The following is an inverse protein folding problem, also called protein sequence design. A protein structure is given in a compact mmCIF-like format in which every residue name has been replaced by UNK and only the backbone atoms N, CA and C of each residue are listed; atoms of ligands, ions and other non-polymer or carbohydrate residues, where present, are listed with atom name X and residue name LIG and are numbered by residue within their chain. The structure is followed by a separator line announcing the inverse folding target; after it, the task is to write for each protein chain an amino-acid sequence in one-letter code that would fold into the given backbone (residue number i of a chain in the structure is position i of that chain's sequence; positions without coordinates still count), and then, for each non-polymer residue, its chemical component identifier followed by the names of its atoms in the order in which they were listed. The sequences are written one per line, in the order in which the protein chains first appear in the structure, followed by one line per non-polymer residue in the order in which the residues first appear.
data_IF_244008051505
#
_entry.id   IF_244008051505
#
_cell.length_a   1.000
_cell.length_b   1.000
_cell.length_c   1.000
_cell.angle_alpha   90.00
_cell.angle_beta   90.00
_cell.angle_gamma   90.00
#
_symmetry.space_group_name_H-M   'P 1'
#
loop_
_entity.id
_entity.type
_entity.pdbx_description
1 polymer ?
#
# COMPACT_ATOMS: atom_id res chain seq x y z
N UNK A 1 -30.09 -9.00 -8.09
CA UNK A 1 -29.46 -8.26 -7.38
C UNK A 1 -27.42 -8.74 -7.17
N UNK A 2 -27.04 -10.07 -6.74
CA UNK A 2 -26.16 -10.45 -6.98
C UNK A 2 -25.65 -11.29 -8.21
N UNK A 3 -26.72 -11.36 -8.93
CA UNK A 3 -26.13 -11.99 -10.18
C UNK A 3 -25.82 -10.55 -11.29
N UNK A 4 -26.23 -9.63 -11.23
CA UNK A 4 -26.38 -8.09 -11.78
C UNK A 4 -24.92 -7.56 -11.51
N UNK A 5 -24.78 -7.94 -10.34
CA UNK A 5 -23.29 -7.37 -9.91
C UNK A 5 -22.16 -8.21 -10.44
N UNK A 6 -22.20 -9.32 -10.72
CA UNK A 6 -21.28 -10.04 -11.28
C UNK A 6 -21.21 -9.81 -12.36
N UNK A 7 -22.73 -9.36 -13.13
CA UNK A 7 -22.22 -9.09 -14.84
C UNK A 7 -21.51 -7.91 -14.78
N UNK A 8 -21.64 -6.48 -13.58
CA UNK A 8 -21.45 -5.55 -13.52
C UNK A 8 -19.59 -5.93 -14.02
N UNK A 9 -19.53 -6.35 -12.45
CA UNK A 9 -17.98 -7.02 -12.35
C UNK A 9 -17.44 -7.62 -14.21
N UNK A 10 -17.58 -7.88 -14.88
CA UNK A 10 -17.52 -8.68 -15.51
C UNK A 10 -17.31 -7.75 -16.45
N UNK A 11 -18.20 -7.00 -16.67
CA UNK A 11 -17.95 -5.47 -18.10
C UNK A 11 -17.27 -4.93 -17.63
N UNK A 12 -16.69 -5.01 -17.04
CA UNK A 12 -15.05 -3.84 -16.39
C UNK A 12 -14.03 -4.44 -16.76
N UNK A 13 -13.70 -5.73 -16.97
CA UNK A 13 -12.71 -6.74 -17.57
C UNK A 13 -11.88 -5.78 -18.67
N UNK A 14 -10.70 -5.72 -18.20
CA UNK A 14 -9.85 -5.27 -19.34
C UNK A 14 -8.76 -6.46 -20.24
N UNK A 15 -8.72 -6.58 -21.30
CA UNK A 15 -8.20 -7.39 -22.11
C UNK A 15 -6.39 -6.69 -22.24
N UNK A 16 -5.72 -7.40 -22.32
CA UNK A 16 -4.44 -7.48 -22.99
C UNK A 16 -3.97 -8.70 -24.07
N UNK A 17 -3.50 -8.30 -25.21
CA UNK A 17 -3.64 -9.77 -26.02
C UNK A 17 -4.51 -11.01 -25.89
N UNK A 18 -5.30 -10.58 -25.45
CA UNK A 18 -6.53 -11.48 -25.10
C UNK A 18 -6.84 -12.19 -23.63
N UNK A 19 -5.81 -11.51 -22.92
CA UNK A 19 -5.72 -12.08 -21.69
C UNK A 19 -6.55 -11.21 -20.86
N UNK A 20 -7.17 -11.69 -19.61
CA UNK A 20 -7.57 -11.09 -18.94
C UNK A 20 -6.27 -9.84 -18.02
N UNK A 21 -6.43 -8.62 -17.78
CA UNK A 21 -5.47 -8.19 -17.29
C UNK A 21 -5.94 -7.48 -16.16
N UNK A 22 -7.14 -7.36 -15.56
CA UNK A 22 -7.50 -6.43 -14.68
C UNK A 22 -8.95 -6.03 -14.82
N UNK A 23 -9.19 -4.68 -13.76
CA UNK A 23 -10.42 -3.78 -14.43
C UNK A 23 -10.17 -2.79 -14.10
N UNK A 24 -11.31 -1.96 -15.41
CA UNK A 24 -11.07 -0.61 -15.18
C UNK A 24 -11.63 0.16 -13.98
N UNK A 25 -11.16 1.43 -13.37
CA UNK A 25 -11.64 1.84 -12.01
C UNK A 25 -13.05 2.12 -12.11
N UNK A 26 -13.49 3.19 -13.48
CA UNK A 26 -15.16 3.17 -13.32
C UNK A 26 -15.47 2.98 -14.39
N UNK A 27 -17.03 2.46 -14.82
CA UNK A 27 -17.88 2.16 -16.23
C UNK A 27 -18.50 3.61 -16.35
N UNK A 28 -17.90 4.57 -16.35
CA UNK A 28 -18.71 5.90 -16.86
C UNK A 28 -18.69 6.75 -17.85
N UNK A 29 -19.48 6.40 -18.65
CA UNK A 29 -19.59 7.22 -19.91
C UNK A 29 -19.87 8.90 -20.38
N UNK A 30 -20.62 9.08 -19.20
CA UNK A 30 -21.30 10.57 -19.06
C UNK A 30 -19.96 11.81 -18.58
N UNK A 31 -18.55 11.50 -18.37
CA UNK A 31 -17.82 12.24 -18.05
C UNK A 31 -16.24 12.25 -18.86
N UNK A 32 -16.11 12.88 -18.56
CA UNK A 32 -14.62 12.74 -19.75
C UNK A 32 -13.60 12.30 -19.16
N UNK A 33 -13.38 10.88 -19.78
CA UNK A 33 -12.27 9.60 -19.39
C UNK A 33 -10.47 10.28 -18.90
N UNK A 34 -10.68 10.83 -17.67
CA UNK A 34 -8.95 11.31 -17.17
C UNK A 34 -8.32 10.26 -16.90
N UNK A 35 -8.95 8.80 -16.25
CA UNK A 35 -8.36 7.77 -15.97
C UNK A 35 -8.72 6.52 -15.53
N UNK A 36 -10.24 7.20 -15.81
CA UNK A 36 -11.02 5.70 -15.77
C UNK A 36 -11.67 4.40 -16.36
N UNK A 37 -10.45 4.85 -17.22
CA UNK A 37 -10.42 3.73 -18.19
C UNK A 37 -8.84 3.08 -17.70
N UNK A 38 -8.74 3.23 -16.75
CA UNK A 38 -7.01 2.78 -16.45
C UNK A 38 -7.29 1.59 -15.46
N UNK A 39 -6.32 0.50 -14.65
CA UNK A 39 -6.39 -0.50 -14.05
C UNK A 39 -5.66 -0.18 -13.05
N UNK A 40 -6.07 0.73 -12.05
CA UNK A 40 -5.35 1.12 -10.89
C UNK A 40 -4.95 -0.15 -9.37
N UNK A 41 -3.92 -0.16 -9.37
CA UNK A 41 -3.88 -1.42 -8.56
C UNK A 41 -4.90 -1.63 -7.01
N UNK A 42 -4.71 -0.24 -6.26
CA UNK A 42 -5.69 -0.45 -5.05
C UNK A 42 -7.29 -1.03 -4.95
N UNK A 43 -7.43 -0.10 -6.90
CA UNK A 43 -8.94 -0.70 -7.42
C UNK A 43 -9.13 -1.87 -7.59
N UNK A 44 -7.76 -2.82 -8.35
CA UNK A 44 -8.49 -4.20 -8.73
C UNK A 44 -8.08 -4.87 -7.24
N UNK A 45 -8.22 -4.60 -5.86
CA UNK A 45 -7.90 -5.37 -5.20
C UNK A 45 -8.93 -5.85 -4.55
N UNK A 46 -10.03 -5.23 -4.10
CA UNK A 46 -10.88 -6.16 -4.41
C UNK A 46 -11.80 -7.17 -5.54
N UNK A 47 -11.77 -6.75 -7.01
CA UNK A 47 -12.09 -7.19 -8.14
C UNK A 47 -11.45 -8.45 -7.69
N UNK A 48 -9.96 -8.53 -7.70
CA UNK A 48 -9.16 -9.54 -7.69
C UNK A 48 -9.65 -10.68 -6.68
N UNK A 49 -9.91 -10.12 -5.31
CA UNK A 49 -10.61 -11.00 -4.33
C UNK A 49 -11.76 -12.03 -4.68
N UNK A 50 -12.91 -11.18 -5.83
CA UNK A 50 -14.15 -11.07 -5.92
C UNK A 50 -14.16 -12.55 -7.05
N UNK A 51 -12.86 -12.49 -7.83
CA UNK A 51 -12.53 -13.26 -8.85
C UNK A 51 -12.27 -14.58 -8.29
N UNK A 52 -11.09 -14.59 -7.72
CA UNK A 52 -10.61 -15.59 -6.47
C UNK A 52 -11.20 -16.56 -6.01
N UNK A 53 -12.42 -15.87 -5.04
CA UNK A 53 -13.46 -16.59 -4.22
C UNK A 53 -14.76 -17.21 -5.28
N UNK A 54 -14.33 -16.66 -6.58
CA UNK A 54 -15.29 -17.40 -7.86
C UNK A 54 -14.36 -18.60 -8.88
N UNK A 55 -13.28 -18.66 -7.88
CA UNK A 55 -12.31 -19.51 -8.92
C UNK A 55 -11.42 -19.32 -10.17
N UNK A 56 -11.87 -18.00 -10.33
CA UNK A 56 -11.37 -17.40 -11.70
C UNK A 56 -9.80 -16.81 -11.32
N UNK A 57 -8.81 -17.28 -11.45
CA UNK A 57 -7.29 -17.27 -11.08
C UNK A 57 -6.78 -16.87 -12.12
N UNK A 58 -7.48 -16.72 -13.54
CA UNK A 58 -6.47 -16.23 -14.59
C UNK A 58 -6.48 -14.66 -14.84
N UNK A 59 -7.30 -13.97 -14.55
CA UNK A 59 -7.14 -12.56 -14.35
C UNK A 59 -6.44 -11.93 -13.29
N UNK A 60 -6.19 -12.74 -12.08
CA UNK A 60 -5.07 -12.16 -11.18
C UNK A 60 -3.50 -12.50 -11.26
N UNK A 61 -3.72 -13.74 -11.85
CA UNK A 61 -2.43 -14.34 -11.81
C UNK A 61 -2.27 -13.20 -13.45
N UNK A 62 -2.52 -12.52 -14.41
CA UNK A 62 -1.82 -12.32 -15.19
C UNK A 62 -1.68 -10.63 -14.83
N UNK A 63 -2.52 -9.99 -14.23
CA UNK A 63 -2.50 -8.69 -13.56
C UNK A 63 -0.75 -8.73 -12.32
N UNK A 64 -0.67 -9.39 -11.54
CA UNK A 64 0.63 -9.76 -10.92
C UNK A 64 1.14 -9.94 -11.70
N UNK A 65 1.49 -10.58 -13.03
CA UNK A 65 2.90 -10.89 -14.08
C UNK A 65 2.81 -9.88 -14.73
N UNK A 66 2.05 -9.16 -15.40
CA UNK A 66 1.71 -7.64 -15.97
C UNK A 66 2.60 -6.60 -14.68
N UNK A 67 2.07 -6.56 -14.06
CA UNK A 67 2.42 -5.01 -13.37
C UNK A 67 3.92 -5.73 -12.48
N UNK A 68 4.39 -6.71 -12.45
CA UNK A 68 5.57 -7.29 -12.11
C UNK A 68 6.95 -6.82 -13.37
N UNK A 69 6.36 -7.41 -14.62
CA UNK A 69 7.04 -6.59 -16.15
C UNK A 69 7.00 -5.02 -16.18
N UNK A 70 5.64 -4.81 -15.69
CA UNK A 70 6.56 -2.95 -15.69
C UNK A 70 7.16 -2.79 -14.48
N UNK A 71 7.11 -2.95 -13.67
CA UNK A 71 8.11 -2.84 -12.09
C UNK A 71 9.85 -2.99 -12.84
N UNK A 72 9.98 -3.92 -13.68
CA UNK A 72 11.58 -4.61 -14.42
C UNK A 72 11.73 -3.32 -15.50
N UNK A 73 11.16 -2.40 -15.89
CA UNK A 73 11.23 -1.39 -16.78
C UNK A 73 12.35 -0.03 -15.94
N UNK A 74 12.59 0.72 -16.43
CA UNK A 74 13.68 2.03 -16.02
C UNK A 74 12.61 3.29 -15.96
N UNK A 75 12.27 3.35 -14.90
CA UNK A 75 11.15 4.76 -14.70
C UNK A 75 11.94 6.05 -14.24
N UNK A 76 11.52 7.22 -14.77
CA UNK A 76 11.73 8.27 -15.20
C UNK A 76 11.21 9.31 -14.91
N UNK A 77 11.32 10.75 -13.61
CA UNK A 77 10.28 11.76 -13.68
C UNK A 77 11.49 12.69 -13.79
N UNK A 78 11.23 13.46 -14.77
CA UNK A 78 12.26 14.60 -15.06
C UNK A 78 13.52 13.51 -15.52
N UNK A 79 14.53 14.54 -14.43
CA UNK A 79 16.23 13.63 -14.43
C UNK A 79 16.50 12.53 -13.62
N UNK A 80 15.09 12.50 -12.25
CA UNK A 80 15.17 11.49 -11.30
C UNK A 80 14.67 10.01 -11.73
N UNK A 81 15.23 8.84 -11.34
CA UNK A 81 15.53 7.59 -11.65
C UNK A 81 14.78 6.78 -10.21
N UNK A 82 13.51 6.51 -10.49
CA UNK A 82 12.87 5.97 -9.31
C UNK A 82 13.39 4.85 -8.73
N UNK A 83 13.11 4.28 -8.03
CA UNK A 83 13.57 3.21 -7.11
C UNK A 83 13.12 2.06 -8.20
N UNK A 84 14.29 0.59 -7.79
CA UNK A 84 13.83 -0.56 -9.03
C UNK A 84 12.35 -1.35 -8.63
N UNK A 85 12.05 -1.26 -7.39
CA UNK A 85 11.08 -1.79 -6.80
C UNK A 85 9.87 -0.78 -7.02
N UNK A 86 10.04 0.14 -7.59
CA UNK A 86 8.35 0.87 -7.30
C UNK A 86 7.80 0.15 -8.28
N UNK A 87 6.70 0.30 -7.77
CA UNK A 87 4.96 -0.75 -8.33
C UNK A 87 4.43 0.50 -9.33
N UNK A 88 4.22 0.40 -10.40
CA UNK A 88 2.66 1.64 -10.90
C UNK A 88 1.62 1.59 -9.97
N UNK A 89 1.11 3.10 -9.89
CA UNK A 89 -0.24 3.17 -9.49
C UNK A 89 -1.24 2.40 -10.13
N UNK A 90 -1.40 2.90 -11.32
CA UNK A 90 -2.13 2.19 -12.49
C UNK A 90 -1.80 1.66 -14.06
N UNK A 91 -2.15 0.83 -14.57
CA UNK A 91 -1.64 0.50 -15.82
C UNK A 91 -2.90 1.38 -17.01
N UNK A 92 -2.45 1.02 -18.06
CA UNK A 92 -3.06 1.46 -19.26
C UNK A 92 -2.47 0.56 -20.73
N UNK A 93 -3.63 0.38 -21.56
CA UNK A 93 -3.30 -0.51 -22.55
C UNK A 93 -3.37 0.16 -23.68
N UNK A 94 -2.73 0.86 -24.18
CA UNK A 94 -3.15 1.60 -25.47
C UNK A 94 -3.33 0.25 -27.01
N UNK A 95 -4.27 0.33 -27.67
CA UNK A 95 -4.03 -0.08 -29.11
C UNK A 95 -3.79 1.22 -29.89
N UNK A 96 -2.69 0.53 -30.84
CA UNK A 96 -2.40 1.19 -32.23
C UNK A 96 -3.22 0.75 -33.20
N UNK A 97 -4.09 0.99 -34.10
CA UNK A 97 -4.77 0.61 -34.69
C UNK A 97 -4.05 0.11 -36.22
N UNK A 98 -3.19 1.66 -36.51
CA UNK A 98 -2.55 1.41 -37.65
C UNK A 98 -1.76 0.53 -37.98
N UNK A 99 -1.36 -0.20 -36.80
CA UNK A 99 -0.24 -0.85 -36.38
C UNK A 99 -0.61 -2.43 -36.20
N UNK A 100 -1.93 -2.41 -35.62
CA UNK A 100 -2.69 -4.10 -34.39
C UNK A 100 -1.50 -4.09 -33.54
N UNK A 101 -0.56 -3.41 -32.83
CA UNK A 101 0.07 -3.46 -31.65
C UNK A 101 -0.69 -2.84 -30.03
N UNK A 102 -0.78 -3.41 -29.22
CA UNK A 102 -0.93 -3.91 -28.04
C UNK A 102 -0.15 -2.76 -27.02
N UNK A 103 -0.18 -2.10 -26.53
CA UNK A 103 1.12 -1.77 -25.62
C UNK A 103 1.21 -1.38 -24.51
N UNK A 104 1.36 -1.71 -23.38
CA UNK A 104 0.93 -1.97 -21.98
C UNK A 104 1.88 -0.67 -21.36
N UNK A 105 1.36 0.21 -21.41
CA UNK A 105 2.07 1.67 -19.98
C UNK A 105 1.31 1.59 -18.83
N UNK A 106 2.37 2.27 -17.77
CA UNK A 106 2.49 2.11 -16.91
C UNK A 106 2.35 3.54 -16.43
N UNK A 107 1.52 4.22 -15.13
CA UNK A 107 1.85 5.48 -14.20
C UNK A 107 2.43 5.02 -13.10
N UNK A 108 3.85 5.67 -13.19
CA UNK A 108 4.11 5.24 -11.27
C UNK A 108 4.18 6.84 -10.38
N UNK A 109 3.27 7.20 -11.20
CA UNK A 109 2.86 8.63 -10.15
C UNK A 109 3.37 10.29 -11.16
N UNK A 110 4.06 9.90 -12.09
CA UNK A 110 4.58 11.39 -13.02
C UNK A 110 3.39 11.95 -13.79
N UNK A 111 2.26 11.28 -13.61
CA UNK A 111 1.34 11.88 -14.63
C UNK A 111 0.23 12.51 -13.37
N UNK A 112 0.35 12.16 -11.84
CA UNK A 112 -0.39 12.69 -11.26
C UNK A 112 -0.24 14.11 -10.53
N UNK A 113 -1.09 14.73 -10.07
CA UNK A 113 -0.82 16.06 -9.15
C UNK A 113 -0.57 16.02 -8.69
N UNK A 114 0.50 16.62 -8.29
CA UNK A 114 1.74 16.79 -7.47
C UNK A 114 3.03 15.73 -7.18
N UNK A 115 2.86 14.18 -8.09
CA UNK A 115 4.26 13.48 -8.44
C UNK A 115 4.60 12.98 -6.92
N UNK A 116 3.58 11.85 -6.52
CA UNK A 116 4.17 11.19 -5.80
C UNK A 116 3.89 9.65 -5.98
N UNK A 117 4.88 8.95 -5.36
CA UNK A 117 5.34 7.36 -5.73
C UNK A 117 4.18 6.90 -5.20
N UNK A 118 3.16 6.15 -5.40
CA UNK A 118 2.47 4.86 -4.99
C UNK A 118 3.19 4.06 -4.06
N UNK A 119 2.73 4.18 -2.74
CA UNK A 119 3.69 3.96 -2.00
C UNK A 119 2.94 2.35 -1.58
N UNK A 120 1.32 2.51 -1.52
CA UNK A 120 0.67 1.37 -1.24
C UNK A 120 0.46 0.31 -2.51
N UNK A 121 1.10 0.42 -3.48
CA UNK A 121 0.78 -0.47 -4.69
C UNK A 121 1.79 -1.63 -4.40
N UNK A 122 3.55 -1.32 -4.09
CA UNK A 122 3.90 -2.24 -3.98
C UNK A 122 3.47 -3.30 -2.41
N UNK A 123 2.60 -3.02 -2.10
CA UNK A 123 2.22 -3.70 -0.40
C UNK A 123 0.99 -4.17 -0.91
N UNK A 124 0.00 -3.57 -1.82
CA UNK A 124 -1.23 -4.43 -2.23
C UNK A 124 -0.73 -5.42 -3.17
N UNK A 125 0.24 -5.57 -3.79
CA UNK A 125 1.07 -6.15 -4.93
C UNK A 125 1.46 -7.80 -4.10
N UNK A 126 2.25 -7.62 -3.00
CA UNK A 126 2.29 -8.82 -2.48
C UNK A 126 1.57 -8.91 -1.09
N UNK A 127 0.25 -8.41 -0.73
CA UNK A 127 -0.88 -9.03 -0.51
C UNK A 127 -1.61 -9.74 -1.24
N UNK A 128 -1.60 -9.05 -2.50
CA UNK A 128 -2.61 -9.77 -3.52
C UNK A 128 -1.64 -11.30 -3.82
N UNK A 129 -0.79 -11.08 -4.12
CA UNK A 129 0.60 -12.46 -4.63
C UNK A 129 0.14 -13.31 -2.91
N UNK A 130 -0.38 -12.60 -1.87
CA UNK A 130 -0.45 -13.79 -1.02
C UNK A 130 -1.81 -14.27 -0.80
N UNK A 131 -2.10 -13.79 -1.13
CA UNK A 131 -4.39 -13.94 -1.90
C UNK A 131 -4.78 -15.06 -2.53
N UNK A 132 -3.38 -14.88 -4.07
CA UNK A 132 -3.91 -15.77 -4.83
C UNK A 132 -3.50 -16.85 -4.51
N UNK A 133 -1.74 -16.94 -3.75
CA UNK A 133 -1.21 -18.22 -3.40
C UNK A 133 -2.31 -19.26 -1.79
N UNK A 134 -3.12 -18.64 -1.84
CA UNK A 134 -3.85 -18.86 -0.54
C UNK A 134 -5.14 -19.62 -0.87
N UNK A 135 -5.65 -18.52 -1.74
CA UNK A 135 -6.99 -19.07 -2.61
C UNK A 135 -6.74 -20.78 -3.48
N UNK A 136 -5.53 -20.71 -4.27
CA UNK A 136 -5.06 -21.48 -5.35
C UNK A 136 -4.65 -22.75 -5.46
N UNK A 137 -3.95 -22.98 -4.18
CA UNK A 137 -2.73 -23.19 -3.27
C UNK A 137 -1.69 -23.94 -4.42
N UNK A 138 -1.44 -22.84 -5.14
CA UNK A 138 -0.35 -23.41 -6.08
C UNK A 138 0.35 -22.26 -5.76
N UNK A 139 1.83 -22.47 -4.77
CA UNK A 139 3.08 -21.86 -4.63
C UNK A 139 4.21 -21.43 -5.89
N UNK A 140 3.72 -22.04 -7.02
CA UNK A 140 4.68 -22.07 -7.80
C UNK A 140 4.70 -20.57 -8.64
N UNK A 141 3.48 -19.60 -8.85
CA UNK A 141 3.73 -18.34 -9.28
C UNK A 141 4.37 -17.16 -8.16
N UNK A 142 4.65 -17.40 -6.86
CA UNK A 142 5.42 -17.11 -5.83
C UNK A 142 6.69 -17.11 -5.65
N UNK A 143 6.73 -18.49 -6.43
CA UNK A 143 8.98 -19.03 -6.18
C UNK A 143 8.99 -18.88 -7.62
N UNK A 144 8.42 -18.25 -8.91
CA UNK A 144 9.21 -18.10 -9.86
C UNK A 144 10.62 -16.73 -9.62
N UNK A 145 11.35 -16.95 -10.37
CA UNK A 145 12.84 -16.02 -9.82
C UNK A 145 12.06 -14.73 -10.15
N UNK A 146 11.25 -14.26 -11.25
CA UNK A 146 10.67 -12.78 -11.18
C UNK A 146 10.17 -12.43 -9.68
N UNK A 147 9.36 -12.91 -9.41
CA UNK A 147 8.47 -12.82 -8.47
C UNK A 147 9.66 -12.46 -7.27
N UNK A 148 10.04 -13.82 -6.64
CA UNK A 148 11.01 -13.65 -5.42
C UNK A 148 12.13 -12.32 -5.81
N UNK A 149 12.59 -11.81 -7.56
CA UNK A 149 12.73 -10.28 -7.20
C UNK A 149 12.33 -9.46 -6.81
N UNK A 150 11.02 -9.02 -7.84
CA UNK A 150 10.19 -8.46 -7.23
C UNK A 150 9.41 -7.91 -5.66
N UNK A 151 9.65 -8.76 -5.29
CA UNK A 151 9.47 -8.89 -4.14
C UNK A 151 10.20 -8.30 -2.91
N UNK A 152 11.68 -8.34 -3.41
CA UNK A 152 12.82 -7.90 -2.73
C UNK A 152 13.11 -6.79 -2.84
N UNK A 153 12.99 -6.10 -4.34
CA UNK A 153 13.25 -5.05 -4.53
C UNK A 153 11.82 -3.96 -3.84
N UNK A 154 10.98 -4.81 -3.72
CA UNK A 154 9.58 -4.12 -2.20
C UNK A 154 10.15 -3.86 -1.71
N UNK A 155 10.55 -4.88 -1.33
CA UNK A 155 11.16 -4.88 0.40
C UNK A 155 12.59 -3.91 1.34
N UNK A 156 13.58 -3.98 0.12
CA UNK A 156 14.33 -3.17 -0.18
C UNK A 156 14.04 -1.28 -0.02
N UNK A 157 13.10 -0.77 -0.99
CA UNK A 157 12.66 0.36 -0.76
C UNK A 157 12.24 0.87 0.49
N UNK A 158 11.48 -0.10 1.37
CA UNK A 158 10.62 0.14 2.33
C UNK A 158 11.44 -0.06 3.89
N UNK A 159 12.56 -1.42 3.84
CA UNK A 159 13.31 -1.54 4.82
C UNK A 159 15.32 -0.71 4.55
N UNK A 160 15.12 -0.16 3.30
CA UNK A 160 16.50 0.70 3.29
C UNK A 160 17.15 1.34 4.87
N UNK A 161 18.11 1.53 5.43
CA UNK A 161 19.04 2.43 6.28
C UNK A 161 18.89 3.71 5.97
N UNK A 162 18.20 4.96 6.83
CA UNK A 162 18.25 6.16 6.44
C UNK A 162 18.28 7.17 7.80
N UNK A 163 17.75 8.25 7.71
CA UNK A 163 17.89 9.23 8.56
C UNK A 163 16.70 8.93 9.81
N UNK A 164 15.87 7.93 9.48
CA UNK A 164 14.35 8.01 10.15
C UNK A 164 14.58 7.17 11.31
N UNK A 165 14.21 7.75 12.45
CA UNK A 165 14.02 7.08 13.99
C UNK A 165 12.96 6.23 14.75
N UNK A 166 12.10 6.46 13.66
CA UNK A 166 11.06 5.48 13.58
C UNK A 166 10.85 4.05 12.96
N UNK A 167 10.43 3.46 13.42
CA UNK A 167 9.95 1.78 13.16
C UNK A 167 8.99 2.21 11.43
N UNK A 168 7.74 3.19 11.75
CA UNK A 168 7.08 3.57 10.52
C UNK A 168 7.74 4.17 9.57
N UNK A 169 7.36 4.05 8.34
CA UNK A 169 7.50 3.94 7.26
C UNK A 169 7.05 5.77 6.88
N UNK A 170 8.16 6.74 6.66
CA UNK A 170 8.06 8.19 6.25
C UNK A 170 7.30 8.52 4.93
N UNK A 171 6.06 9.11 5.17
CA UNK A 171 5.36 9.33 3.67
C UNK A 171 5.12 10.46 3.54
N UNK A 172 5.42 11.23 2.16
CA UNK A 172 4.54 12.24 1.37
C UNK A 172 3.18 12.14 1.54
N UNK A 173 2.68 13.33 1.68
CA UNK A 173 1.10 13.36 1.48
C UNK A 173 0.82 13.01 0.41
N UNK A 174 -0.29 12.26 -0.05
CA UNK A 174 -0.87 11.65 -1.72
C UNK A 174 -0.20 10.28 -1.80
N UNK A 175 0.23 9.55 -0.88
CA UNK A 175 0.51 8.62 -1.06
C UNK A 175 0.14 7.16 -1.27
N UNK A 176 -1.43 7.17 -0.89
CA UNK A 176 -2.39 6.12 -0.57
C UNK A 176 -3.52 5.79 -0.96
N UNK A 177 -4.46 5.58 -0.68
CA UNK A 177 -5.68 5.74 -1.42
C UNK A 177 -6.10 7.06 -1.41
N UNK A 178 -6.12 7.58 -0.27
CA UNK A 178 -5.92 9.54 -0.48
C UNK A 178 -4.63 10.00 -0.89
N UNK A 179 -5.32 9.95 -2.62
CA UNK A 179 -4.06 10.69 -3.83
C UNK A 179 -4.39 12.11 -3.63
N UNK A 180 -4.69 13.16 -2.88
CA UNK A 180 -5.03 14.30 -2.32
C UNK A 180 -4.52 14.82 -1.08
N UNK A 181 -3.72 16.17 -0.93
CA UNK A 181 -3.81 16.93 0.01
C UNK A 181 -4.73 17.12 1.19
N UNK A 182 -4.13 15.95 2.02
CA UNK A 182 -5.11 15.78 2.94
C UNK A 182 -4.88 16.27 4.60
N UNK A 183 -2.93 16.02 4.62
CA UNK A 183 -2.38 16.44 5.97
C UNK A 183 -1.74 14.66 6.20
N UNK A 184 -1.81 13.83 5.43
CA UNK A 184 -1.37 12.38 5.84
C UNK A 184 -0.20 12.47 5.59
N UNK A 185 0.62 13.24 5.87
CA UNK A 185 2.20 13.46 5.04
C UNK A 185 2.84 12.11 6.60
N UNK A 186 3.89 11.89 6.97
CA UNK A 186 4.35 11.82 8.10
C UNK A 186 4.04 10.43 8.25
N UNK A 187 3.31 9.15 9.02
CA UNK A 187 3.14 8.45 9.06
C UNK A 187 1.52 7.77 9.38
N UNK A 188 1.47 8.00 8.66
CA UNK A 188 -0.48 7.61 8.40
C UNK A 188 -0.47 6.03 8.25
N UNK A 189 -1.45 5.77 9.53
CA UNK A 189 -1.84 4.50 9.85
C UNK A 189 -2.07 3.63 8.61
N UNK A 190 -2.98 4.11 7.67
CA UNK A 190 -3.33 3.44 6.36
C UNK A 190 -1.55 3.19 5.74
N UNK A 191 -0.93 3.44 5.38
CA UNK A 191 0.79 3.38 4.75
C UNK A 191 1.10 2.23 5.78
N UNK A 192 1.40 2.61 7.57
CA UNK A 192 1.66 1.68 8.37
C UNK A 192 0.51 -0.01 8.75
N UNK A 193 -0.26 0.20 8.45
CA UNK A 193 -0.75 -1.25 8.64
C UNK A 193 -0.85 -1.70 7.08
N UNK A 194 -0.76 -1.04 5.65
CA UNK A 194 -0.77 -2.12 5.06
C UNK A 194 0.85 -2.62 4.83
N UNK A 195 2.43 -1.52 4.78
CA UNK A 195 3.13 -2.50 5.37
C UNK A 195 3.46 -2.99 6.31
N UNK A 196 2.74 -3.32 7.68
CA UNK A 196 2.40 -4.52 8.28
C UNK A 196 2.27 -5.70 7.76
N UNK A 197 1.23 -5.52 7.13
CA UNK A 197 0.76 -6.69 6.30
C UNK A 197 1.33 -7.51 5.33
N UNK A 198 1.75 -6.08 4.28
CA UNK A 198 2.89 -6.78 3.88
C UNK A 198 4.50 -7.54 3.98
N UNK A 199 4.85 -7.06 5.56
CA UNK A 199 5.95 -7.84 5.73
C UNK A 199 5.01 -9.01 6.25
N UNK A 200 4.22 -9.35 6.69
CA UNK A 200 3.97 -10.92 7.14
C UNK A 200 3.56 -11.53 6.07
N UNK A 201 2.91 -10.97 4.86
CA UNK A 201 2.49 -11.99 3.87
C UNK A 201 4.33 -12.06 3.16
N UNK A 202 5.33 -11.32 2.96
CA UNK A 202 6.62 -11.73 2.47
C UNK A 202 7.07 -12.61 3.08
N UNK A 203 7.08 -12.42 4.48
CA UNK A 203 7.80 -13.94 5.62
C UNK A 203 6.53 -15.01 5.04
N UNK A 204 5.99 -15.60 4.66
CA UNK A 204 5.30 -16.78 3.94
C UNK A 204 5.58 -16.93 2.46
N UNK A 205 6.02 -15.82 1.79
CA UNK A 205 6.18 -15.78 0.32
C UNK A 205 7.70 -16.09 0.28
N UNK A 206 8.55 -15.52 0.72
CA UNK A 206 10.17 -15.85 0.44
C UNK A 206 10.60 -17.24 0.82
N UNK A 207 11.38 -17.64 -0.75
CA UNK A 207 12.36 -18.61 -0.57
C UNK A 207 12.92 -18.72 0.70
N UNK A 208 13.89 -19.73 1.23
CA UNK A 208 14.49 -19.99 2.69
C UNK A 208 16.06 -19.84 1.84
N UNK A 209 16.47 -19.40 0.52
CA UNK A 209 17.50 -19.16 0.11
C UNK A 209 18.36 -17.93 1.03
N UNK A 210 19.90 -18.16 0.62
CA UNK A 210 20.93 -17.19 1.44
C UNK A 210 20.20 -15.32 1.24
N UNK A 211 19.78 -15.17 0.13
CA UNK A 211 19.47 -13.57 -0.12
C UNK A 211 18.06 -13.78 0.93
N UNK A 212 17.28 -14.70 0.75
CA UNK A 212 15.55 -14.33 1.32
C UNK A 212 15.61 -14.59 2.93
N UNK A 213 17.26 -15.39 3.18
CA UNK A 213 17.06 -15.37 4.69
C UNK A 213 17.45 -14.37 5.27
N UNK A 214 18.64 -13.62 4.80
CA UNK A 214 18.84 -12.16 5.33
C UNK A 214 17.60 -11.57 4.71
N UNK A 215 16.53 -11.36 4.07
CA UNK A 215 15.39 -10.66 4.39
C UNK A 215 14.26 -11.14 5.43
N UNK A 216 14.45 -12.40 5.64
CA UNK A 216 13.46 -13.01 6.53
C UNK A 216 13.83 -12.01 7.66
N UNK A 217 15.10 -12.24 8.08
CA UNK A 217 15.56 -11.35 9.32
C UNK A 217 15.20 -10.36 9.67
N UNK A 218 15.37 -9.07 8.42
CA UNK A 218 15.28 -7.97 8.43
C UNK A 218 14.01 -7.97 8.42
N UNK A 219 12.70 -8.30 7.61
CA UNK A 219 11.30 -8.46 7.56
C UNK A 219 10.88 -8.26 9.27
N UNK A 220 11.69 -10.19 10.23
CA UNK A 220 10.94 -9.96 11.27
C UNK A 220 11.40 -8.86 12.65
N UNK A 221 12.63 -8.61 12.17
CA UNK A 221 13.46 -7.48 13.70
C UNK A 221 11.99 -5.92 12.84
N UNK A 222 11.74 -5.80 12.02
CA UNK A 222 11.46 -4.59 11.26
C UNK A 222 9.39 -4.67 11.75
N UNK A 223 8.96 -6.08 11.76
CA UNK A 223 7.76 -6.63 12.19
C UNK A 223 7.55 -6.56 13.88
N UNK A 224 8.03 -6.75 14.39
CA UNK A 224 8.67 -6.43 15.94
C UNK A 224 8.67 -5.57 16.55
N UNK A 225 9.58 -4.70 15.88
CA UNK A 225 10.02 -2.68 16.33
C UNK A 225 8.52 -2.14 15.97
N UNK A 226 7.49 -2.03 14.19
CA UNK A 226 6.65 -1.99 14.23
C UNK A 226 5.30 -2.30 14.73
N UNK A 227 5.07 -3.50 15.31
CA UNK A 227 4.34 -3.95 16.40
C UNK A 227 4.53 -3.42 17.59
N UNK A 228 5.29 -3.43 18.29
CA UNK A 228 5.55 -2.73 19.53
C UNK A 228 5.01 -1.10 19.70
N UNK A 229 5.64 -0.38 17.92
CA UNK A 229 5.54 1.21 17.91
C UNK A 229 4.04 1.43 17.70
N UNK A 230 3.41 0.69 17.02
CA UNK A 230 1.66 1.07 16.59
C UNK A 230 1.38 0.51 17.79
N UNK A 231 0.98 -0.61 18.56
CA UNK A 231 0.38 -0.90 20.09
C UNK A 231 1.00 -0.12 21.14
N UNK A 232 1.66 0.66 21.23
CA UNK A 232 2.10 1.84 21.84
C UNK A 232 1.69 3.29 22.08
N UNK A 233 1.79 3.77 20.38
CA UNK A 233 1.72 4.33 20.50
C UNK A 233 0.74 5.34 19.13
N UNK A 234 0.25 4.42 18.50
CA UNK A 234 -1.09 4.57 17.21
C UNK A 234 -2.11 4.30 18.67
N UNK A 235 -2.84 3.66 19.51
CA UNK A 235 -3.21 3.07 20.04
C UNK A 235 -4.18 4.21 21.06
N UNK A 236 -5.38 4.59 20.90
CA UNK A 236 -6.11 5.71 21.44
C UNK A 236 -7.33 4.51 22.15
N UNK A 237 -7.22 4.79 23.76
CA UNK A 237 -8.59 4.97 24.02
C UNK A 237 -8.82 5.41 24.86
N UNK A 238 -10.25 5.26 26.07
CA UNK A 238 -10.45 6.50 27.23
C UNK A 238 -8.87 6.53 27.85
N UNK A 239 -8.69 5.44 28.34
CA UNK A 239 -7.48 5.50 29.33
C UNK A 239 -6.19 6.46 28.78
N UNK A 240 -5.88 5.86 27.66
CA UNK A 240 -4.85 6.68 27.14
C UNK A 240 -5.04 7.82 26.48
N UNK A 241 -6.20 8.45 26.27
CA UNK A 241 -6.40 10.27 25.80
C UNK A 241 -6.49 10.74 27.35
N UNK A 242 -6.50 9.82 28.59
CA UNK A 242 -6.57 10.35 29.80
C UNK A 242 -5.29 10.93 30.24
N UNK A 243 -4.36 9.94 30.12
CA UNK A 243 -2.82 9.47 30.07
C UNK A 243 -2.31 11.03 28.94
N UNK A 244 -2.46 10.93 27.33
CA UNK A 244 -1.92 12.83 27.43
C UNK A 244 -2.56 13.60 27.18
N UNK A 245 -3.93 13.78 28.08
CA UNK A 245 -4.43 15.04 28.57
C UNK A 245 -3.52 15.63 30.09
N UNK A 246 -2.66 14.32 30.18
CA UNK A 246 -1.88 14.54 31.90
C UNK A 246 0.13 14.83 30.78
N UNK A 247 0.00 14.82 30.08
CA UNK A 247 1.24 14.98 29.93
C UNK A 247 1.81 16.33 29.61
N UNK A 248 3.21 16.05 30.44
CA UNK A 248 4.05 17.13 30.81
C UNK A 248 4.41 17.82 29.13
N UNK A 249 5.08 18.97 28.81
CA UNK A 249 5.97 19.06 27.33
C UNK A 249 7.33 19.49 27.89
N UNK A 250 8.57 19.21 26.73
CA UNK A 250 9.87 19.44 27.36
C UNK A 250 10.92 18.66 28.13
N UNK A 251 10.47 17.33 28.32
CA UNK A 251 10.87 16.53 28.89
C UNK A 251 11.95 15.67 28.28
N UNK A 252 13.20 15.70 28.47
CA UNK A 252 14.24 15.46 27.94
C UNK A 252 15.03 14.04 28.76
N UNK A 253 14.20 13.00 28.16
CA UNK A 253 15.15 11.88 29.18
C UNK A 253 14.54 10.69 28.41
N UNK A 254 15.33 9.42 28.72
CA UNK A 254 14.94 8.09 27.81
C UNK A 254 14.11 7.79 28.70
N UNK A 255 13.45 7.98 29.71
CA UNK A 255 12.34 7.53 30.34
C UNK A 255 11.22 8.45 30.18
N UNK A 256 11.55 9.53 29.81
CA UNK A 256 9.78 10.44 29.43
C UNK A 256 8.84 9.51 28.99
N UNK A 257 7.37 10.18 29.19
CA UNK A 257 6.68 9.68 29.06
C UNK A 257 6.01 10.34 27.59
N UNK A 258 5.95 11.24 27.38
CA UNK A 258 5.51 11.76 26.11
C UNK A 258 6.83 12.19 25.36
N UNK A 259 7.28 11.18 24.77
CA UNK A 259 8.30 10.48 23.62
C UNK A 259 8.20 11.73 22.60
N UNK A 260 7.15 11.99 22.21
CA UNK A 260 6.95 12.54 20.84
C UNK A 260 6.75 13.83 21.09
N UNK A 261 7.04 14.88 22.66
CA UNK A 261 6.74 15.80 22.72
C UNK A 261 5.40 16.57 22.44
N UNK A 262 4.26 15.93 22.39
CA UNK A 262 2.83 15.89 22.08
C UNK A 262 1.92 17.40 22.59
N UNK A 263 1.58 18.10 22.01
CA UNK A 263 1.11 19.37 22.68
C UNK A 263 -0.44 18.86 23.19
N UNK A 264 -0.90 19.20 24.21
CA UNK A 264 -2.23 18.93 24.48
C UNK A 264 -3.07 19.34 23.28
N UNK A 265 -2.64 20.90 23.82
CA UNK A 265 -3.39 21.80 21.99
C UNK A 265 -3.47 20.84 20.71
N UNK A 266 -2.70 19.75 20.46
CA UNK A 266 -2.44 19.05 18.93
C UNK A 266 -3.97 18.20 19.14
N UNK A 267 -4.73 17.83 20.39
CA UNK A 267 -6.08 17.26 20.17
C UNK A 267 -7.02 17.80 19.77
N UNK A 268 -7.55 17.58 18.62
CA UNK A 268 -8.71 18.49 18.50
C UNK A 268 -10.51 18.21 19.69
N UNK A 269 -10.77 19.02 20.05
CA UNK A 269 -12.33 18.81 20.69
C UNK A 269 -12.71 17.48 20.64
N UNK A 270 -13.03 17.24 19.50
CA UNK A 270 -14.05 16.58 18.81
C UNK A 270 -13.69 15.04 19.25
N UNK A 271 -12.30 14.78 19.56
CA UNK A 271 -11.80 13.71 19.97
C UNK A 271 -12.53 12.89 21.69
N UNK A 272 -12.34 14.07 21.92
CA UNK A 272 -12.90 13.61 23.55
C UNK A 272 -14.56 13.54 23.74
N UNK A 273 -15.28 14.00 22.95
CA UNK A 273 -16.77 13.51 22.77
C UNK A 273 -16.79 12.68 21.80
N UNK A 274 -16.16 12.30 20.98
CA UNK A 274 -16.22 10.93 20.46
C UNK A 274 -15.29 9.28 20.75
N UNK A 275 -14.65 9.71 21.86
CA UNK A 275 -13.85 8.49 22.29
C UNK A 275 -15.06 7.58 23.68
N UNK A 276 -15.41 6.66 23.13
CA UNK A 276 -16.49 5.56 23.89
C UNK A 276 -15.79 5.12 25.47
N UNK A 277 -16.39 4.88 26.40
CA UNK A 277 -16.19 4.36 27.46
C UNK A 277 -15.41 3.39 27.31
N UNK A 278 -15.73 2.26 26.42
CA UNK A 278 -15.52 1.02 25.76
C UNK A 278 -15.35 0.87 24.25
N UNK A 279 -13.57 0.46 24.22
CA UNK A 279 -13.34 0.32 22.52
C UNK A 279 -11.86 1.72 22.78
N UNK A 280 -11.51 1.43 21.19
CA UNK A 280 -10.64 2.50 20.94
C UNK A 280 -10.25 2.54 19.18
N UNK A 281 -9.44 3.06 18.97
CA UNK A 281 -8.51 2.86 17.52
C UNK A 281 -7.18 2.90 17.37
N UNK A 282 -6.77 3.02 15.99
CA UNK A 282 -5.33 3.85 16.04
C UNK A 282 -5.54 4.89 15.01
N UNK A 283 -5.01 6.12 15.89
CA UNK A 283 -4.91 7.23 15.47
C UNK A 283 -4.35 7.26 13.87
N UNK A 284 -4.95 8.50 13.43
CA UNK A 284 -4.54 8.72 11.78
C UNK A 284 -2.98 8.77 11.43
N UNK A 285 -2.01 9.26 12.22
CA UNK A 285 -0.84 9.85 12.51
C UNK A 285 -0.02 9.98 13.48
N UNK A 286 0.97 9.47 13.79
CA UNK A 286 1.70 10.05 15.26
C UNK A 286 3.31 10.38 14.57
N UNK A 287 3.59 11.76 14.91
CA UNK A 287 5.05 12.22 14.15
C UNK A 287 5.73 13.03 15.60
N UNK A 288 6.81 13.39 15.06
CA UNK A 288 7.58 14.51 16.15
C UNK A 288 6.57 15.90 16.99
N UNK A 289 6.29 15.62 17.44
CA UNK A 289 5.48 17.14 18.07
C UNK A 289 4.36 17.14 17.88
N UNK A 290 3.70 15.98 16.68
CA UNK A 290 2.02 15.97 16.39
C UNK A 290 1.65 14.72 16.42
N UNK A 291 0.56 14.56 17.14
CA UNK A 291 -0.66 13.66 16.79
C UNK A 291 -1.99 13.76 16.39
N UNK A 292 -1.90 13.33 15.28
CA UNK A 292 -2.80 13.91 14.16
C UNK A 292 -4.13 12.79 14.39
N UNK A 293 -5.40 13.17 13.86
CA UNK A 293 -6.50 12.36 13.67
C UNK A 293 -7.11 12.87 12.42
N UNK A 294 -6.95 12.38 11.22
CA UNK A 294 -7.60 12.43 10.33
C UNK A 294 -8.98 11.92 10.28
#
# INVERSE_FOLDING_TARGET
MVVDTSESLRRTLVYFRSQPVGTIAALDHSVEELNHDQVFVRDFVPSALAFLMNEEHEVVRNFLLKTLHLQSREKMVDQCKLGAGVMPTSINMLHHPDRNIETLMADFGESTIGIVAPVDSGFWWIILLRAYTKSTGDSSLAEMPGCQRGMRLILNLCLSEGLDTFPTLLCADRCCMIDRRMGVYGYPVEIQALFFMELRCALSLLKQDDEGKEFVERVATRLHALSYHMRNYFWLDMKQLNDIYRYKTGEYSHTTVNKFNAMLDSLPEWVFDFMPIRGGYFIGNVSPARIGSI
#
